data_IF_981340768870
#
_entry.id   IF_981340768870
#
_cell.length_a   1.000
_cell.length_b   1.000
_cell.length_c   1.000
_cell.angle_alpha   90.00
_cell.angle_beta   90.00
_cell.angle_gamma   90.00
#
_symmetry.space_group_name_H-M   'P 1'
#
loop_
_entity.id
_entity.type
_entity.pdbx_description
1 polymer ?
#
# COMPACT_ATOMS: atom_id res chain seq x y z
N UNK A 1 18.48 61.35 26.21
CA UNK A 1 17.32 60.79 25.97
C UNK A 1 17.03 59.60 24.72
N UNK A 2 17.30 58.11 25.54
CA UNK A 2 16.76 56.78 24.43
C UNK A 2 15.80 56.59 25.02
N UNK A 3 15.08 56.87 23.81
CA UNK A 3 13.69 55.90 23.67
C UNK A 3 13.73 54.49 23.96
N UNK A 4 13.44 54.00 24.75
CA UNK A 4 13.08 51.88 24.42
C UNK A 4 11.78 51.77 23.61
N UNK A 5 11.91 51.75 22.94
CA UNK A 5 10.11 50.71 21.92
C UNK A 5 10.40 49.51 22.68
N UNK A 6 9.35 49.21 23.24
CA UNK A 6 9.04 47.89 23.81
C UNK A 6 8.38 47.61 22.37
N UNK A 7 8.08 46.40 21.74
CA UNK A 7 7.98 45.87 20.37
C UNK A 7 7.27 44.63 21.37
N UNK A 8 6.17 43.99 21.97
CA UNK A 8 5.43 43.04 22.41
C UNK A 8 5.06 42.49 21.42
N UNK A 9 5.76 41.03 20.83
CA UNK A 9 5.04 40.09 20.17
C UNK A 9 4.39 39.15 20.89
N UNK A 10 2.86 39.81 20.55
CA UNK A 10 2.01 38.49 20.90
C UNK A 10 2.16 36.97 19.88
N UNK A 11 2.94 35.86 20.49
CA UNK A 11 2.54 34.84 19.87
C UNK A 11 1.34 34.42 20.29
N UNK A 12 0.46 35.09 19.18
CA UNK A 12 -1.19 34.07 18.93
C UNK A 12 -0.41 32.18 18.69
N UNK A 13 -0.36 31.54 20.26
CA UNK A 13 -0.51 29.82 19.99
C UNK A 13 -1.55 29.59 19.82
N UNK A 14 -2.00 29.82 18.73
CA UNK A 14 -3.16 28.65 18.26
C UNK A 14 -3.18 27.26 18.62
N UNK A 15 -3.73 27.00 19.70
CA UNK A 15 -4.26 25.49 20.23
C UNK A 15 -4.39 24.83 18.65
N UNK A 16 -3.17 24.53 18.04
CA UNK A 16 -3.58 23.54 16.55
C UNK A 16 -4.36 22.05 17.43
N UNK A 17 -5.89 22.24 17.29
CA UNK A 17 -6.76 21.03 17.42
C UNK A 17 -6.06 19.99 16.24
N UNK A 18 -5.41 18.95 17.03
CA UNK A 18 -5.03 18.05 16.16
C UNK A 18 -5.50 17.03 15.43
N UNK A 19 -5.66 17.79 14.23
CA UNK A 19 -6.79 17.25 12.64
C UNK A 19 -6.47 15.61 13.11
N UNK A 20 -7.47 15.23 12.89
CA UNK A 20 -7.67 13.34 12.82
C UNK A 20 -7.22 13.05 11.24
N UNK A 21 -6.44 12.71 11.20
CA UNK A 21 -5.86 11.68 9.76
C UNK A 21 -6.89 11.41 9.45
N UNK A 22 -7.44 11.47 8.08
CA UNK A 22 -8.87 11.04 7.12
C UNK A 22 -10.52 11.68 7.95
N UNK A 23 -10.59 12.45 8.72
CA UNK A 23 -11.58 12.73 9.79
C UNK A 23 -11.93 13.88 9.50
N UNK A 24 -10.79 15.23 9.40
CA UNK A 24 -11.33 16.92 9.38
C UNK A 24 -10.14 17.22 7.65
N UNK A 25 -10.84 16.46 7.15
CA UNK A 25 -10.46 16.29 5.62
C UNK A 25 -11.44 17.55 4.86
N UNK A 26 -10.80 18.47 4.05
CA UNK A 26 -11.28 19.63 3.21
C UNK A 26 -12.31 18.50 2.38
N UNK A 27 -13.68 18.84 2.57
CA UNK A 27 -13.98 18.54 1.08
C UNK A 27 -13.26 18.82 -0.53
N UNK A 28 -13.23 17.91 -1.23
CA UNK A 28 -12.23 18.59 -2.41
C UNK A 28 -13.12 19.59 -3.42
N UNK A 29 -12.08 20.48 -4.11
CA UNK A 29 -13.08 21.27 -4.65
C UNK A 29 -12.15 21.23 -6.15
N UNK A 30 -11.45 20.90 -6.18
CA UNK A 30 -10.59 20.21 -7.52
C UNK A 30 -11.34 19.55 -8.96
N UNK A 31 -11.02 19.68 -9.79
CA UNK A 31 -11.24 19.51 -11.21
C UNK A 31 -10.32 18.78 -12.04
N UNK A 32 -10.90 18.30 -13.28
CA UNK A 32 -9.94 17.37 -13.71
C UNK A 32 -10.07 18.62 -14.82
N UNK A 33 -8.91 18.39 -15.73
CA UNK A 33 -8.39 20.24 -16.60
C UNK A 33 -8.32 19.59 -18.05
N UNK A 34 -8.44 18.10 -18.17
CA UNK A 34 -8.13 18.16 -19.79
C UNK A 34 -9.92 17.62 -20.32
N UNK A 35 -9.77 17.24 -21.26
CA UNK A 35 -10.62 16.49 -22.35
C UNK A 35 -10.45 15.18 -22.47
N UNK A 36 -9.35 14.18 -22.11
CA UNK A 36 -9.07 12.88 -22.09
C UNK A 36 -10.24 12.62 -21.48
N UNK A 37 -10.85 11.34 -22.31
CA UNK A 37 -11.87 10.51 -22.10
C UNK A 37 -11.82 9.39 -20.66
N UNK A 38 -10.46 9.15 -20.17
CA UNK A 38 -10.51 8.35 -18.78
C UNK A 38 -10.31 9.13 -18.00
N UNK A 39 -10.43 9.58 -16.95
CA UNK A 39 -10.47 9.62 -15.65
C UNK A 39 -10.07 8.68 -14.36
N UNK A 40 -8.55 9.36 -13.70
CA UNK A 40 -8.38 8.31 -13.29
C UNK A 40 -7.43 8.98 -11.91
N UNK A 41 -8.08 8.68 -10.61
CA UNK A 41 -7.12 8.67 -9.10
C UNK A 41 -6.27 8.16 -8.39
N UNK A 42 -5.47 8.84 -7.82
CA UNK A 42 -4.59 7.82 -7.35
C UNK A 42 -5.09 7.95 -5.78
N UNK A 43 -5.04 7.31 -4.96
CA UNK A 43 -5.03 7.16 -3.33
C UNK A 43 -4.77 6.53 -3.23
N UNK A 44 -3.71 6.53 -1.89
CA UNK A 44 -2.62 6.07 -1.23
C UNK A 44 -2.32 6.88 -0.26
N UNK A 45 -1.24 5.94 0.55
CA UNK A 45 -0.18 6.23 1.51
C UNK A 45 0.74 6.99 0.79
N UNK A 46 2.12 6.80 1.33
CA UNK A 46 3.68 8.00 1.13
C UNK A 46 4.00 7.33 -0.36
N UNK A 47 4.15 6.22 -0.76
CA UNK A 47 4.29 5.62 -1.91
C UNK A 47 3.63 6.16 -3.03
N UNK A 48 2.39 6.28 -3.03
CA UNK A 48 1.18 6.77 -4.07
C UNK A 48 1.56 8.51 -3.74
N UNK A 49 1.67 9.07 -2.67
CA UNK A 49 2.11 10.86 -2.53
C UNK A 49 2.88 11.60 -3.37
N UNK A 50 3.94 10.81 -3.84
CA UNK A 50 4.72 11.50 -5.01
C UNK A 50 3.97 11.89 -6.24
N UNK A 51 4.15 13.41 -6.15
CA UNK A 51 4.06 14.19 -7.54
C UNK A 51 4.12 13.75 -9.01
N UNK A 52 5.35 13.13 -8.78
CA UNK A 52 6.07 12.87 -10.00
C UNK A 52 6.50 11.03 -10.08
N UNK A 53 5.47 10.64 -9.03
CA UNK A 53 5.36 8.86 -8.74
C UNK A 53 4.90 8.55 -9.92
N UNK A 54 4.65 6.95 -9.97
CA UNK A 54 3.42 6.03 -10.72
C UNK A 54 2.24 6.94 -11.69
N UNK A 55 1.65 7.49 -11.05
CA UNK A 55 0.64 7.91 -11.70
C UNK A 55 1.20 8.96 -12.47
N UNK A 56 1.83 10.09 -12.37
CA UNK A 56 2.75 10.65 -13.58
C UNK A 56 3.20 9.72 -14.88
N UNK A 57 4.07 8.61 -14.34
CA UNK A 57 4.32 8.13 -15.61
C UNK A 57 3.21 7.37 -16.17
N UNK A 58 2.33 7.09 -15.71
CA UNK A 58 0.93 6.43 -16.56
C UNK A 58 0.18 7.69 -17.49
N UNK A 59 0.44 8.58 -16.58
CA UNK A 59 -0.41 9.43 -17.74
C UNK A 59 0.18 9.91 -18.69
N UNK A 60 1.81 9.90 -18.59
CA UNK A 60 2.38 9.82 -20.02
C UNK A 60 2.73 9.23 -20.95
N UNK A 61 2.40 7.40 -20.06
CA UNK A 61 2.64 6.62 -20.63
C UNK A 61 1.14 6.21 -21.72
N UNK A 62 0.24 6.48 -21.37
CA UNK A 62 -1.35 6.54 -21.68
C UNK A 62 -2.04 7.76 -21.86
N UNK A 63 -2.20 8.00 -23.68
CA UNK A 63 -2.45 9.04 -23.76
C UNK A 63 -3.97 9.33 -23.84
N UNK A 64 -4.98 8.55 -23.62
CA UNK A 64 -6.27 8.96 -22.81
C UNK A 64 -6.97 9.11 -21.62
N UNK A 65 -5.76 9.15 -20.76
CA UNK A 65 -6.08 8.96 -19.23
C UNK A 65 -5.33 10.83 -18.70
N UNK A 66 -6.37 11.23 -17.98
CA UNK A 66 -5.63 12.10 -17.22
C UNK A 66 -5.74 11.82 -15.26
N UNK A 67 -4.80 12.20 -14.60
CA UNK A 67 -4.42 11.55 -13.80
C UNK A 67 -4.39 12.59 -12.74
N UNK A 68 -5.41 12.56 -11.65
CA UNK A 68 -5.24 13.48 -10.00
C UNK A 68 -4.87 12.65 -9.22
N UNK A 69 -3.52 13.19 -8.47
CA UNK A 69 -3.24 12.34 -6.98
C UNK A 69 -3.53 12.69 -5.89
N UNK A 70 -4.96 12.30 -4.89
CA UNK A 70 -5.18 12.52 -3.68
C UNK A 70 -4.80 12.09 -2.63
N UNK A 71 -3.94 10.94 -2.86
CA UNK A 71 -2.85 10.43 -2.04
C UNK A 71 -2.00 11.13 -0.96
N UNK A 72 -2.14 10.51 0.75
CA UNK A 72 -1.25 11.29 1.87
C UNK A 72 -0.35 10.95 2.32
N UNK A 73 1.08 11.13 2.51
CA UNK A 73 1.94 10.79 3.46
C UNK A 73 0.78 10.26 5.11
N UNK A 74 1.75 9.39 5.22
CA UNK A 74 1.49 8.55 7.01
C UNK A 74 0.36 8.16 6.86
N UNK A 75 -0.88 7.99 6.64
CA UNK A 75 -1.99 7.68 6.38
C UNK A 75 -2.10 6.16 6.31
N UNK A 76 -2.93 5.51 7.37
CA UNK A 76 -3.44 4.38 7.70
C UNK A 76 -4.29 3.87 6.08
N UNK A 77 -4.64 2.75 6.28
CA UNK A 77 -5.78 1.98 5.14
C UNK A 77 -7.20 2.85 5.73
N UNK A 78 -7.73 3.11 6.94
CA UNK A 78 -8.92 3.83 7.17
C UNK A 78 -8.89 5.23 6.74
N UNK A 79 -7.76 5.81 7.35
CA UNK A 79 -7.43 7.18 6.81
C UNK A 79 -7.41 7.57 5.37
N UNK A 80 -6.42 6.44 4.42
CA UNK A 80 -6.97 6.76 2.89
C UNK A 80 -8.27 6.51 2.41
N UNK A 81 -9.62 5.83 3.36
CA UNK A 81 -10.62 5.76 2.75
C UNK A 81 -11.04 6.97 2.82
N UNK A 82 -10.75 7.51 3.94
CA UNK A 82 -12.34 9.17 4.69
C UNK A 82 -11.18 9.64 3.92
N UNK A 83 -10.24 10.24 3.34
CA UNK A 83 -9.63 10.85 2.72
C UNK A 83 -9.87 10.66 0.95
N UNK A 84 -10.28 9.39 0.22
CA UNK A 84 -11.45 9.03 -0.86
C UNK A 84 -12.51 10.05 -0.73
N UNK A 85 -13.68 9.14 0.38
CA UNK A 85 -14.72 9.90 0.75
C UNK A 85 -14.87 11.63 0.91
N UNK A 86 -13.93 11.93 1.34
CA UNK A 86 -13.82 13.97 1.53
C UNK A 86 -13.67 14.30 0.13
N UNK A 87 -12.58 13.75 -0.57
CA UNK A 87 -11.50 14.46 -1.07
C UNK A 87 -12.29 14.09 -3.36
N UNK A 88 -12.71 12.95 -3.15
CA UNK A 88 -13.05 12.38 -4.22
C UNK A 88 -15.00 12.42 -4.26
N UNK A 89 -15.57 11.46 -3.70
CA UNK A 89 -16.87 11.42 -2.97
C UNK A 89 -17.53 12.40 -2.91
N UNK A 90 -17.32 13.15 -2.28
CA UNK A 90 -18.30 14.59 -1.85
C UNK A 90 -17.78 15.44 -2.96
N UNK A 91 -16.51 15.54 -3.74
CA UNK A 91 -16.14 16.58 -4.67
C UNK A 91 -17.23 16.84 -5.30
N UNK A 92 -17.92 17.78 -5.74
CA UNK A 92 -18.87 18.46 -6.82
C UNK A 92 -18.57 18.20 -8.41
N UNK A 93 -17.35 18.50 -8.27
CA UNK A 93 -16.60 18.50 -9.55
C UNK A 93 -16.64 17.30 -9.98
N UNK A 94 -16.82 16.25 -9.53
CA UNK A 94 -15.98 14.70 -10.07
C UNK A 94 -17.30 14.14 -9.86
N UNK A 95 -17.78 13.36 -11.40
CA UNK A 95 -19.17 12.97 -11.81
C UNK A 95 -18.75 11.54 -12.39
N UNK A 96 -18.57 10.39 -11.67
CA UNK A 96 -17.50 9.12 -12.34
C UNK A 96 -19.06 8.24 -13.00
N UNK A 97 -19.99 8.91 -13.18
CA UNK A 97 -20.76 8.38 -14.11
C UNK A 97 -21.03 9.41 -15.26
N UNK A 98 -19.96 9.99 -15.79
CA UNK A 98 -20.42 11.23 -17.19
C UNK A 98 -19.68 10.23 -17.97
N UNK A 99 -18.52 9.82 -17.54
CA UNK A 99 -17.40 9.30 -18.05
C UNK A 99 -16.64 7.91 -17.76
N UNK A 100 -15.63 7.58 -18.22
CA UNK A 100 -14.55 6.46 -17.48
C UNK A 100 -13.69 6.97 -16.76
N UNK A 101 -14.22 6.31 -15.71
CA UNK A 101 -13.40 6.81 -14.27
C UNK A 101 -13.13 5.65 -13.47
N UNK A 102 -11.52 5.87 -13.28
CA UNK A 102 -10.82 4.64 -12.18
C UNK A 102 -10.75 5.21 -10.84
N UNK A 103 -9.92 4.60 -10.18
CA UNK A 103 -9.16 4.70 -9.15
C UNK A 103 -7.95 3.89 -8.44
N UNK A 104 -7.09 4.23 -8.83
CA UNK A 104 -5.80 3.32 -8.38
C UNK A 104 -5.59 3.59 -6.67
N UNK A 105 -5.37 2.17 -6.11
CA UNK A 105 -5.51 2.47 -4.47
C UNK A 105 -4.21 1.55 -4.51
N UNK A 106 -3.34 2.28 -3.56
CA UNK A 106 -1.88 1.82 -2.97
C UNK A 106 -1.88 1.97 -1.52
N UNK A 107 -2.59 1.76 -0.39
CA UNK A 107 -2.71 2.15 0.78
C UNK A 107 -2.76 0.87 2.10
N UNK A 108 -2.79 0.88 3.34
CA UNK A 108 -2.34 0.00 4.44
C UNK A 108 -1.03 -0.68 4.76
N UNK A 109 0.07 0.10 4.51
CA UNK A 109 1.33 0.10 5.00
C UNK A 109 1.39 0.43 6.63
N UNK A 110 0.54 1.43 6.42
CA UNK A 110 0.98 2.41 7.63
C UNK A 110 0.15 1.37 8.90
N UNK A 111 -0.58 0.70 8.48
CA UNK A 111 -1.93 -0.28 9.49
C UNK A 111 -1.53 -1.80 9.35
N UNK A 112 0.05 -2.42 8.63
CA UNK A 112 -0.55 -3.75 8.18
C UNK A 112 0.19 -4.63 9.55
N UNK A 113 0.63 -3.96 10.49
CA UNK A 113 0.35 -4.66 11.91
C UNK A 113 -0.81 -5.23 12.38
N UNK A 114 -1.78 -4.48 11.50
CA UNK A 114 -3.32 -5.49 11.79
C UNK A 114 -4.05 -5.73 10.58
N UNK A 115 -3.17 -6.75 9.51
CA UNK A 115 -3.74 -7.37 8.07
C UNK A 115 -5.39 -7.00 8.35
N UNK A 116 -6.03 -7.73 8.84
CA UNK A 116 -7.56 -7.85 9.24
C UNK A 116 -8.07 -7.07 8.79
N UNK A 117 -8.26 -5.98 9.84
CA UNK A 117 -8.42 -4.36 9.70
C UNK A 117 -8.29 -4.01 8.49
N UNK A 118 -7.28 -3.59 8.35
CA UNK A 118 -6.39 -3.30 7.39
C UNK A 118 -6.96 -3.45 5.75
N UNK A 119 -7.05 -4.78 5.66
CA UNK A 119 -7.57 -5.22 4.74
C UNK A 119 -9.32 -4.80 4.65
N UNK A 120 -10.58 -5.22 5.76
CA UNK A 120 -11.58 -4.26 5.83
C UNK A 120 -11.73 -3.12 5.25
N UNK A 121 -10.95 -2.10 5.76
CA UNK A 121 -10.52 -0.67 5.56
C UNK A 121 -10.35 -0.22 3.78
N UNK A 122 -9.26 -1.68 3.25
CA UNK A 122 -9.41 -1.23 1.76
C UNK A 122 -10.69 -1.77 0.93
N UNK A 123 -11.11 -3.23 1.51
CA UNK A 123 -12.27 -3.51 0.81
C UNK A 123 -13.52 -2.39 0.92
N UNK A 124 -13.48 -1.58 2.29
CA UNK A 124 -14.66 -0.89 2.20
C UNK A 124 -13.73 0.99 1.32
N UNK A 125 -13.44 0.87 0.63
CA UNK A 125 -12.66 1.70 0.12
C UNK A 125 -12.96 1.54 -1.12
N UNK A 126 -12.71 -0.07 -1.82
CA UNK A 126 -13.45 -0.51 -2.84
C UNK A 126 -14.82 -0.32 -2.81
N UNK A 127 -15.40 -0.98 -2.49
CA UNK A 127 -16.88 -0.55 -2.35
C UNK A 127 -17.74 0.50 -2.63
N UNK A 128 -16.88 1.64 -1.99
CA UNK A 128 -17.37 3.02 -1.83
C UNK A 128 -17.17 3.78 -3.08
N UNK A 129 -15.99 3.27 -3.99
CA UNK A 129 -15.75 3.92 -5.00
C UNK A 129 -16.64 3.00 -6.27
N UNK A 130 -16.78 1.43 -5.95
CA UNK A 130 -17.90 1.23 -6.93
C UNK A 130 -18.91 1.91 -6.69
N UNK A 131 -19.59 1.93 -5.35
CA UNK A 131 -21.05 2.38 -5.10
C UNK A 131 -21.05 3.41 -5.96
N UNK A 132 -20.43 4.67 -6.18
CA UNK A 132 -20.01 5.44 -6.79
C UNK A 132 -19.94 5.95 -8.10
N UNK A 133 -19.77 4.63 -8.95
CA UNK A 133 -19.50 4.39 -10.10
C UNK A 133 -18.25 4.95 -10.69
N UNK A 134 -16.88 4.28 -9.88
CA UNK A 134 -15.80 4.25 -10.40
C UNK A 134 -15.26 2.51 -10.68
N UNK A 135 -14.58 2.35 -11.14
CA UNK A 135 -13.52 1.00 -11.44
C UNK A 135 -12.25 1.29 -10.50
N UNK A 136 -12.04 0.21 -10.41
CA UNK A 136 -10.89 -0.08 -9.34
C UNK A 136 -9.67 -0.66 -9.91
N UNK A 137 -8.62 -0.23 -9.70
CA UNK A 137 -7.15 -0.91 -9.48
C UNK A 137 -6.54 -0.59 -8.81
N UNK A 138 -6.54 -2.26 -8.01
CA UNK A 138 -6.15 -2.56 -6.24
C UNK A 138 -4.89 -2.75 -6.65
N UNK A 139 -3.70 -2.16 -5.83
CA UNK A 139 -2.36 -2.31 -5.93
C UNK A 139 -1.98 -3.02 -4.15
N UNK A 140 -1.29 -4.33 -4.87
CA UNK A 140 -0.67 -4.80 -3.53
C UNK A 140 0.21 -4.02 -2.68
N UNK A 141 0.51 -4.33 -1.11
CA UNK A 141 1.45 -3.23 -0.80
C UNK A 141 2.74 -3.71 -1.91
N UNK A 142 3.94 -2.45 -1.92
CA UNK A 142 5.49 -3.11 -2.38
C UNK A 142 5.87 -3.72 -1.58
N UNK A 143 6.90 -4.37 -1.78
CA UNK A 143 8.20 -5.14 -1.51
C UNK A 143 8.88 -3.82 -0.29
N UNK A 144 9.05 -4.16 0.45
CA UNK A 144 9.60 -3.04 1.96
C UNK A 144 10.18 -3.95 2.96
N UNK A 145 11.33 -3.45 3.74
CA UNK A 145 12.37 -3.83 4.51
C UNK A 145 13.65 -3.81 3.85
N UNK A 146 14.42 -4.29 5.29
CA UNK A 146 15.88 -3.52 5.18
C UNK A 146 16.57 -5.06 6.52
N UNK A 147 17.63 -5.57 6.61
CA UNK A 147 18.15 -6.11 7.09
C UNK A 147 19.16 -4.93 8.40
N UNK A 148 18.97 -3.51 8.21
CA UNK A 148 19.10 -2.14 9.19
C UNK A 148 17.97 -2.21 9.95
N UNK A 149 16.85 -2.65 9.42
CA UNK A 149 16.11 -1.73 10.08
C UNK A 149 14.97 -3.13 11.22
N UNK A 150 15.37 -2.74 12.52
CA UNK A 150 14.82 -3.43 13.95
C UNK A 150 13.26 -4.32 13.43
N UNK A 151 12.61 -3.15 12.87
CA UNK A 151 11.36 -4.08 12.42
C UNK A 151 11.70 -5.64 11.92
N UNK A 152 13.00 -5.93 11.33
CA UNK A 152 12.78 -7.17 10.32
C UNK A 152 13.63 -7.68 10.91
N UNK A 153 14.38 -7.58 12.53
CA UNK A 153 15.43 -8.36 12.76
C UNK A 153 14.55 -9.92 13.31
N UNK A 154 15.54 -11.04 12.83
CA UNK A 154 14.84 -12.40 13.90
C UNK A 154 13.63 -12.46 12.90
N UNK A 155 12.77 -13.31 13.93
CA UNK A 155 11.42 -13.37 13.28
C UNK A 155 10.49 -12.49 14.06
N UNK A 156 10.82 -11.71 14.48
CA UNK A 156 9.75 -10.23 14.49
C UNK A 156 9.46 -9.73 12.42
N UNK A 157 10.29 -10.04 12.11
CA UNK A 157 10.34 -9.92 10.26
C UNK A 157 9.19 -11.02 9.37
N UNK A 158 9.37 -12.17 10.36
CA UNK A 158 8.43 -13.12 9.87
C UNK A 158 7.28 -13.13 10.08
N UNK A 159 6.22 -12.09 11.53
CA UNK A 159 5.15 -12.08 11.13
C UNK A 159 4.52 -10.98 10.46
N UNK A 160 5.85 -9.86 10.75
CA UNK A 160 5.56 -8.75 9.39
C UNK A 160 5.39 -9.01 7.35
N UNK A 161 6.22 -10.09 7.60
CA UNK A 161 6.22 -10.83 6.12
C UNK A 161 4.78 -11.36 5.94
N UNK A 162 4.61 -11.94 7.02
CA UNK A 162 2.94 -12.69 6.76
C UNK A 162 1.89 -12.04 6.75
N UNK A 163 1.74 -10.97 7.54
CA UNK A 163 0.71 -9.68 7.81
C UNK A 163 0.78 -8.61 6.48
N UNK A 164 1.75 -8.60 5.47
CA UNK A 164 2.18 -7.99 3.93
C UNK A 164 1.47 -9.26 3.23
N UNK A 165 2.09 -10.19 3.04
CA UNK A 165 1.08 -11.34 2.46
C UNK A 165 0.08 -11.84 2.32
N UNK A 166 -0.80 -11.48 4.05
CA UNK A 166 -2.02 -11.69 3.96
C UNK A 166 -2.59 -10.40 3.44
N UNK A 167 -2.08 -9.17 3.50
CA UNK A 167 -2.90 -7.62 2.70
C UNK A 167 -2.69 -8.00 1.03
N UNK A 168 -1.66 -8.51 0.89
CA UNK A 168 -1.29 -8.54 -1.01
C UNK A 168 -2.26 -9.53 -1.31
N UNK A 169 -2.37 -10.71 -0.95
CA UNK A 169 -3.27 -11.75 -1.30
C UNK A 169 -5.04 -11.20 -1.31
N UNK A 170 -5.06 -10.89 -0.84
CA UNK A 170 -6.52 -9.94 -0.47
C UNK A 170 -6.47 -9.51 -1.11
N UNK A 171 -6.06 -8.12 -1.65
CA UNK A 171 -6.26 -7.44 -3.31
C UNK A 171 -5.99 -8.31 -4.49
N UNK A 172 -5.30 -9.73 -4.20
CA UNK A 172 -5.00 -10.41 -5.01
C UNK A 172 -6.24 -11.35 -5.39
N UNK A 173 -7.09 -11.38 -4.81
CA UNK A 173 -8.54 -11.88 -4.66
C UNK A 173 -8.05 -13.52 -3.97
N UNK A 174 -7.30 -13.65 -3.05
CA UNK A 174 -6.50 -15.47 -3.62
C UNK A 174 -7.32 -16.12 -2.24
N UNK A 175 -8.04 -15.04 -0.77
CA UNK A 175 -8.23 -15.20 0.65
C UNK A 175 -9.26 -15.28 0.08
N UNK A 176 -10.36 -16.34 0.91
CA UNK A 176 -11.83 -16.06 1.74
C UNK A 176 -12.06 -14.92 2.35
N UNK A 177 -13.17 -14.65 2.61
CA UNK A 177 -13.66 -13.70 3.75
C UNK A 177 -13.02 -13.67 5.00
N UNK A 178 -13.14 -14.95 5.54
CA UNK A 178 -12.83 -15.25 6.94
C UNK A 178 -11.38 -15.10 7.10
N UNK A 179 -10.36 -15.73 6.19
CA UNK A 179 -9.04 -15.85 5.91
C UNK A 179 -8.44 -14.08 6.34
N UNK A 180 -9.29 -13.34 5.25
CA UNK A 180 -8.73 -11.91 4.92
C UNK A 180 -8.94 -10.95 6.13
N UNK A 181 -10.20 -11.24 6.99
CA UNK A 181 -10.81 -10.37 7.23
C UNK A 181 -10.75 -10.39 8.82
N UNK A 182 -10.77 -12.06 9.10
CA UNK A 182 -10.83 -12.40 10.72
C UNK A 182 -12.10 -11.98 11.24
N UNK A 183 -12.20 -11.50 12.39
CA UNK A 183 -13.53 -10.83 12.82
C UNK A 183 -14.40 -10.00 12.39
N UNK A 184 -13.40 -9.30 11.52
CA UNK A 184 -14.40 -8.44 10.43
C UNK A 184 -14.88 -8.90 9.08
N UNK A 185 -15.21 -10.21 8.98
CA UNK A 185 -15.71 -11.03 8.20
C UNK A 185 -17.35 -10.31 8.08
N UNK A 186 -18.06 -10.90 9.37
CA UNK A 186 -18.72 -10.69 10.08
C UNK A 186 -20.28 -11.52 9.60
N UNK A 187 -19.61 -13.23 9.39
CA UNK A 187 -20.38 -14.06 8.53
C UNK A 187 -20.24 -13.96 7.32
N UNK A 188 -19.68 -13.27 6.42
CA UNK A 188 -19.37 -13.52 4.98
C UNK A 188 -18.38 -14.46 4.52
N UNK A 189 -19.30 -15.38 3.89
CA UNK A 189 -18.77 -16.76 3.19
C UNK A 189 -18.11 -16.53 1.89
N UNK A 190 -18.11 -15.27 1.22
CA UNK A 190 -17.65 -15.42 -0.32
C UNK A 190 -17.49 -13.40 -0.53
N UNK A 191 -17.01 -13.13 -1.43
CA UNK A 191 -16.81 -11.91 -1.89
C UNK A 191 -17.84 -11.35 -2.89
N UNK A 192 -18.44 -10.44 -2.09
CA UNK A 192 -19.27 -9.40 -3.56
C UNK A 192 -18.65 -8.68 -4.33
N UNK A 193 -18.48 -9.01 -5.33
CA UNK A 193 -17.97 -8.26 -6.72
C UNK A 193 -17.55 -6.90 -6.55
N UNK A 194 -18.03 -5.96 -5.43
CA UNK A 194 -17.29 -4.44 -5.54
C UNK A 194 -16.78 -4.32 -4.23
N UNK A 195 -16.36 -5.73 -2.96
CA UNK A 195 -15.79 -5.58 -2.58
C UNK A 195 -14.29 -5.86 -2.79
N UNK A 196 -13.95 -6.83 -4.10
CA UNK A 196 -12.59 -6.36 -5.02
C UNK A 196 -12.45 -5.71 -6.15
N UNK A 197 -11.32 -5.51 -5.85
CA UNK A 197 -10.76 -4.75 -7.25
C UNK A 197 -11.15 -4.81 -8.56
N UNK A 198 -11.35 -4.15 -9.48
CA UNK A 198 -11.62 -4.59 -11.12
C UNK A 198 -10.17 -5.34 -11.95
N UNK A 199 -9.51 -4.41 -11.09
CA UNK A 199 -8.06 -4.76 -11.20
C UNK A 199 -6.93 -5.29 -10.69
N UNK A 200 -6.47 -6.42 -10.32
CA UNK A 200 -5.11 -6.20 -9.42
C UNK A 200 -3.98 -6.31 -9.89
N UNK A 201 -2.98 -5.68 -9.08
CA UNK A 201 -1.48 -5.67 -9.67
C UNK A 201 -0.77 -6.15 -7.95
N UNK A 202 0.00 -7.30 -8.39
CA UNK A 202 1.05 -7.68 -7.70
C UNK A 202 2.28 -6.72 -7.44
N UNK A 203 2.37 -6.07 -6.93
CA UNK A 203 3.79 -4.83 -6.84
C UNK A 203 4.45 -6.10 -5.30
N UNK A 204 3.88 -6.80 -4.41
CA UNK A 204 4.94 -7.51 -3.79
C UNK A 204 5.23 -8.31 -3.96
N UNK A 205 4.98 -9.44 -5.46
CA UNK A 205 5.67 -10.61 -5.96
C UNK A 205 6.05 -10.20 -7.90
N UNK A 206 6.43 -8.64 -7.50
CA UNK A 206 6.95 -7.95 -8.56
C UNK A 206 8.61 -7.82 -8.97
N UNK A 207 8.95 -7.18 -9.82
CA UNK A 207 10.21 -6.97 -10.38
C UNK A 207 10.83 -5.81 -9.16
N UNK A 208 10.09 -5.26 -8.39
CA UNK A 208 10.74 -4.67 -7.10
C UNK A 208 11.10 -5.30 -6.01
N UNK A 209 10.79 -6.80 -5.96
CA UNK A 209 11.39 -7.46 -4.89
C UNK A 209 12.88 -7.85 -5.23
N UNK A 210 13.57 -7.65 -4.18
CA UNK A 210 14.54 -8.66 -4.56
C UNK A 210 15.21 -10.11 -4.41
N UNK A 211 14.61 -10.51 -5.30
CA UNK A 211 14.40 -11.84 -5.57
C UNK A 211 15.99 -13.12 -5.41
N UNK A 212 17.03 -12.56 -5.74
CA UNK A 212 17.65 -12.85 -5.28
C UNK A 212 18.97 -12.67 -4.24
N UNK A 213 18.29 -12.15 -3.20
CA UNK A 213 19.15 -11.89 -2.19
C UNK A 213 19.92 -12.71 -1.59
N UNK A 214 21.04 -12.59 -1.01
CA UNK A 214 21.41 -13.53 -0.07
C UNK A 214 20.56 -14.07 0.99
N UNK A 215 20.45 -15.22 1.66
CA UNK A 215 19.40 -16.11 2.33
C UNK A 215 20.57 -15.68 3.80
N UNK A 216 19.81 -15.24 4.61
CA UNK A 216 20.20 -15.19 6.33
C UNK A 216 20.80 -16.55 6.65
N UNK A 217 22.18 -16.75 7.00
CA UNK A 217 22.47 -17.60 7.91
C UNK A 217 21.78 -18.87 8.86
N UNK A 218 21.57 -19.77 8.78
CA UNK A 218 21.01 -20.38 9.64
C UNK A 218 21.43 -20.50 11.11
N UNK A 219 22.62 -20.96 11.10
CA UNK A 219 23.33 -21.04 12.48
C UNK A 219 23.00 -20.18 13.53
N UNK A 220 22.69 -18.95 12.86
CA UNK A 220 22.29 -17.54 14.55
C UNK A 220 20.72 -17.45 14.71
N UNK A 221 20.06 -17.74 13.18
CA UNK A 221 18.32 -18.12 13.28
C UNK A 221 18.32 -18.75 14.29
N UNK A 222 18.81 -20.52 14.39
CA UNK A 222 18.18 -21.92 14.79
C UNK A 222 18.86 -21.13 16.51
N UNK A 223 20.03 -21.06 16.51
CA UNK A 223 20.01 -20.31 17.96
C UNK A 223 19.08 -19.43 18.77
N UNK A 224 18.88 -18.15 17.62
CA UNK A 224 18.00 -17.38 18.66
C UNK A 224 16.50 -18.01 18.49
N UNK A 225 16.13 -18.78 17.66
CA UNK A 225 14.68 -19.49 17.96
C UNK A 225 13.93 -20.31 19.22
N UNK A 226 14.95 -20.64 19.91
CA UNK A 226 14.94 -21.83 21.04
C UNK A 226 15.09 -20.19 22.49
N UNK A 227 15.14 -19.10 22.14
CA UNK A 227 15.24 -17.86 23.54
C UNK A 227 14.38 -16.67 22.64
N UNK A 228 13.62 -17.08 22.05
CA UNK A 228 12.18 -16.18 21.18
C UNK A 228 11.59 -16.29 21.78
N UNK A 229 10.72 -15.32 22.77
CA UNK A 229 9.73 -15.44 23.66
C UNK A 229 8.50 -15.74 23.00
N UNK A 230 8.44 -14.85 21.74
CA UNK A 230 7.28 -15.30 20.65
C UNK A 230 7.18 -16.27 20.01
N UNK A 231 8.54 -17.09 19.60
CA UNK A 231 8.78 -18.30 18.83
C UNK A 231 7.59 -19.04 20.42
N UNK A 232 8.46 -19.19 21.37
CA UNK A 232 8.11 -20.42 22.32
C UNK A 232 6.84 -20.28 22.62
N UNK A 233 5.83 -19.15 22.20
CA UNK A 233 4.47 -18.76 22.30
C UNK A 233 3.56 -19.61 21.26
N UNK A 234 4.28 -19.62 20.05
CA UNK A 234 3.95 -19.67 19.10
C UNK A 234 3.90 -21.38 18.97
N UNK A 235 4.91 -21.93 19.34
CA UNK A 235 5.87 -23.41 19.35
C UNK A 235 4.80 -24.09 20.27
N UNK A 236 3.91 -23.82 21.64
CA UNK A 236 3.01 -23.88 22.76
C UNK A 236 1.68 -24.18 21.56
N UNK A 237 1.33 -23.68 20.89
CA UNK A 237 0.19 -23.58 20.39
C UNK A 237 -0.05 -25.16 19.00
N UNK A 238 1.32 -25.17 18.57
CA UNK A 238 1.62 -25.98 17.73
C UNK A 238 1.03 -27.65 17.90
N UNK A 239 0.54 -28.33 17.62
CA UNK A 239 0.77 -29.99 17.87
C UNK A 239 2.27 -30.51 17.90
N UNK A 240 2.39 -31.20 19.24
CA UNK A 240 4.06 -31.84 19.44
C UNK A 240 4.87 -32.06 18.30
N UNK A 241 3.48 -33.23 17.49
CA UNK A 241 4.49 -34.28 16.31
C UNK A 241 4.67 -33.18 15.08
N UNK A 242 3.79 -31.83 15.15
CA UNK A 242 4.63 -30.68 14.13
C UNK A 242 5.35 -29.78 14.31
N UNK A 243 5.72 -29.84 15.46
CA UNK A 243 6.99 -28.90 16.01
C UNK A 243 8.48 -28.65 15.72
N UNK A 244 8.27 -29.66 15.08
CA UNK A 244 9.87 -29.70 14.41
C UNK A 244 9.48 -29.23 12.70
N UNK A 245 8.62 -29.62 12.38
CA UNK A 245 8.18 -29.13 10.84
C UNK A 245 8.40 -27.47 10.40
N UNK A 246 7.21 -27.11 11.59
CA UNK A 246 6.39 -25.73 11.83
C UNK A 246 8.35 -24.83 12.67
N UNK A 247 8.97 -25.27 13.31
CA UNK A 247 10.43 -24.85 13.64
C UNK A 247 11.01 -24.43 12.30
N UNK A 248 11.21 -25.80 11.37
CA UNK A 248 12.15 -25.50 9.88
C UNK A 248 11.71 -24.52 9.49
N UNK A 249 10.37 -24.79 8.91
CA UNK A 249 9.12 -23.84 8.03
C UNK A 249 9.63 -22.09 8.47
N UNK A 250 9.41 -22.24 9.99
CA UNK A 250 9.82 -20.49 10.24
C UNK A 250 11.38 -20.32 10.49
N UNK A 251 11.99 -21.13 10.12
CA UNK A 251 13.58 -20.63 10.38
C UNK A 251 14.11 -20.38 9.02
N UNK A 252 13.05 -21.66 7.80
CA UNK A 252 13.45 -21.26 6.52
C UNK A 252 13.05 -19.88 6.33
N UNK A 253 11.39 -19.22 6.41
CA UNK A 253 11.21 -18.13 6.11
C UNK A 253 11.94 -17.00 7.07
N UNK A 254 12.49 -17.31 7.73
CA UNK A 254 13.25 -16.06 8.29
C UNK A 254 14.57 -16.14 7.54
N UNK A 255 14.85 -16.82 6.82
CA UNK A 255 15.98 -16.98 6.47
C UNK A 255 16.02 -16.42 4.57
N UNK A 256 14.55 -16.33 4.50
CA UNK A 256 13.91 -15.69 3.04
C UNK A 256 14.00 -14.55 2.77
N UNK A 257 13.48 -13.73 4.48
CA UNK A 257 13.18 -12.89 4.52
C UNK A 257 13.98 -11.47 3.46
N UNK A 258 15.36 -11.03 2.97
CA UNK A 258 15.74 -10.85 2.43
C UNK A 258 15.36 -10.15 1.15
N UNK A 259 15.02 -11.42 0.65
CA UNK A 259 13.99 -11.88 -0.36
C UNK A 259 12.90 -11.63 -0.62
N UNK A 260 12.25 -10.84 0.44
CA UNK A 260 10.66 -9.98 0.58
C UNK A 260 11.27 -8.73 0.21
N UNK A 261 12.31 -7.99 0.28
CA UNK A 261 12.38 -6.81 0.47
C UNK A 261 12.20 -5.90 -0.52
N UNK A 262 12.25 -4.88 -0.77
CA UNK A 262 12.68 -3.63 -1.94
C UNK A 262 13.76 -4.03 -2.45
N UNK A 263 14.13 -4.39 -3.66
CA UNK A 263 15.59 -4.02 -3.97
C UNK A 263 16.33 -2.72 -3.80
N UNK A 264 17.43 -2.93 -2.88
CA UNK A 264 18.11 -2.04 -2.34
C UNK A 264 18.87 -0.98 -3.12
N UNK A 265 18.71 -1.15 -5.08
CA UNK A 265 19.16 -0.21 -5.55
C UNK A 265 17.70 0.55 -6.04
N UNK A 266 16.59 0.28 -5.82
CA UNK A 266 15.94 0.70 -5.75
C UNK A 266 14.62 2.15 -4.60
N UNK A 267 15.61 1.88 -3.44
CA UNK A 267 15.53 2.51 -2.55
C UNK A 267 15.33 3.95 -2.92
N UNK A 268 14.96 5.09 -2.11
CA UNK A 268 15.20 6.55 -2.18
C UNK A 268 15.49 6.99 -0.69
N UNK A 269 15.26 7.84 -0.08
CA UNK A 269 15.64 7.99 1.37
C UNK A 269 15.48 6.72 2.14
N UNK A 270 14.47 5.93 1.99
CA UNK A 270 14.58 4.71 2.47
C UNK A 270 13.94 3.29 2.05
N UNK A 271 13.96 2.25 2.26
CA UNK A 271 13.59 1.11 2.06
C UNK A 271 12.12 0.42 2.13
N UNK A 272 11.40 1.51 2.29
CA UNK A 272 9.76 1.75 1.64
C UNK A 272 9.73 2.66 0.52
N UNK A 273 10.35 3.35 0.18
CA UNK A 273 9.71 4.65 -0.92
C UNK A 273 10.85 4.28 -1.96
N UNK A 274 10.15 3.63 -3.03
CA UNK A 274 10.94 3.46 -4.24
C UNK A 274 11.18 4.85 -4.75
N UNK A 275 12.84 5.05 -5.77
CA UNK A 275 12.93 5.77 -6.26
C UNK A 275 12.76 6.07 -7.91
N UNK A 276 13.01 6.88 -8.45
CA UNK A 276 11.81 7.46 -9.87
C UNK A 276 11.86 5.75 -10.68
N UNK A 277 12.94 5.46 -10.63
CA UNK A 277 12.96 3.42 -11.44
C UNK A 277 11.98 2.55 -10.58
N UNK A 278 11.76 2.90 -9.21
CA UNK A 278 10.65 2.32 -8.71
C UNK A 278 9.30 2.10 -9.48
N UNK A 279 8.93 3.52 -9.15
CA UNK A 279 7.62 4.05 -9.49
C UNK A 279 7.61 3.92 -11.25
N UNK A 280 8.92 3.54 -12.34
CA UNK A 280 8.81 3.27 -13.26
C UNK A 280 8.29 2.20 -13.58
N UNK A 281 9.10 1.02 -12.71
CA UNK A 281 8.32 -0.18 -12.58
C UNK A 281 7.14 -0.26 -12.15
N UNK A 282 6.27 0.27 -11.27
CA UNK A 282 4.90 0.26 -10.69
C UNK A 282 4.22 0.90 -11.98
N UNK A 283 4.27 1.65 -12.59
CA UNK A 283 3.42 2.27 -13.63
C UNK A 283 3.52 1.18 -14.59
N UNK A 284 4.64 0.14 -14.96
CA UNK A 284 4.70 -0.83 -16.02
C UNK A 284 4.01 -1.75 -15.82
N UNK A 285 3.93 -2.49 -14.37
CA UNK A 285 3.07 -3.30 -13.79
C UNK A 285 1.36 -2.91 -13.74
N UNK A 286 0.79 -1.76 -13.52
CA UNK A 286 -0.13 -1.29 -13.92
C UNK A 286 -0.54 -1.62 -15.32
N UNK A 287 0.36 -0.51 -16.47
CA UNK A 287 0.40 -0.59 -17.46
C UNK A 287 -0.35 -1.70 -18.18
N UNK A 288 0.60 -2.75 -18.34
CA UNK A 288 0.37 -4.47 -19.48
C UNK A 288 -0.90 -4.92 -18.40
N UNK A 289 -1.64 -4.24 -17.77
CA UNK A 289 -3.07 -4.90 -17.02
C UNK A 289 -3.77 -3.83 -17.36
N UNK A 290 -3.85 -2.65 -17.71
CA UNK A 290 -5.69 -1.73 -17.41
C UNK A 290 -6.21 -1.63 -19.23
N UNK A 291 -7.09 -1.49 -19.64
CA UNK A 291 -7.78 -1.74 -20.70
C UNK A 291 -7.44 -0.57 -21.55
N UNK A 292 -7.78 -1.46 -22.87
CA UNK A 292 -7.25 -0.93 -24.11
C UNK A 292 -7.75 1.11 -24.34
N UNK A 293 -9.24 1.35 -23.52
CA UNK A 293 -9.55 2.75 -23.31
C UNK A 293 -8.87 3.48 -22.82
N UNK A 294 -7.51 3.22 -21.96
CA UNK A 294 -6.71 4.28 -21.72
C UNK A 294 -5.22 4.50 -22.44
N UNK A 295 -5.52 4.03 -23.94
CA UNK A 295 -5.02 4.08 -24.92
C UNK A 295 -3.53 4.35 -24.40
N UNK A 296 -2.30 3.06 -23.98
CA UNK A 296 -1.00 2.90 -23.11
C UNK A 296 -0.09 2.26 -24.23
N UNK A 297 1.00 3.19 -24.08
CA UNK A 297 2.00 2.90 -24.84
C UNK A 297 2.99 2.50 -23.92
N UNK A 298 2.89 1.06 -23.02
CA UNK A 298 3.58 -0.18 -21.92
C UNK A 298 4.98 0.31 -22.18
N UNK A 299 5.23 -0.25 -23.41
CA UNK A 299 6.91 0.15 -23.95
C UNK A 299 7.90 1.21 -23.72
N UNK A 300 7.34 2.48 -23.48
CA UNK A 300 7.57 3.58 -22.71
C UNK A 300 8.36 3.43 -21.34
N UNK A 301 7.69 2.05 -20.85
CA UNK A 301 7.98 2.64 -19.41
C UNK A 301 9.00 1.35 -18.89
N UNK A 302 9.64 1.50 -17.71
CA UNK A 302 10.61 0.53 -17.63
C UNK A 302 9.92 -0.61 -16.49
N UNK A 303 9.43 -1.88 -16.92
CA UNK A 303 8.69 -2.81 -16.71
C UNK A 303 9.80 -3.64 -15.34
N UNK A 304 11.12 -3.54 -15.32
CA UNK A 304 12.02 -4.35 -14.58
C UNK A 304 12.51 -5.38 -15.26
N UNK A 305 13.63 -5.72 -14.98
CA UNK A 305 14.58 -7.12 -15.45
C UNK A 305 13.75 -8.19 -14.88
N UNK A 306 12.95 -8.68 -16.23
CA UNK A 306 12.30 -10.44 -15.57
C UNK A 306 13.57 -11.34 -15.63
N UNK A 307 14.40 -10.90 -15.02
CA UNK A 307 15.17 -12.42 -14.53
C UNK A 307 14.65 -13.12 -13.38
#
# INVERSE_FOLDING_TARGET
MIRLVLVALLVFVGSAVNAKPGVDEPVGDWSFKTDKPVKVIVAGGSVAALSFGFGAYLERACSNIEVVNVAKVGYSAWAVMKRFEAQVVKNPNVDPKKQESWVIVLGGLNSVGNPEKTNYDIMSLYTLAHQNGFKVVGLTLSPWGSEKDKRWAGFTGVGRQNNTQKAADFVMGRLSPEVALGKYAEGRTGWHASELPDIAVDLYDSPLRDKDAELRPAGPLERSFDKDKDMQKLMAKVPEGQQKAERARLIEQARALPRWYLRPELHSFDHIHPKKEGHEIIAGQICVKVPKSWGCDCSSLNLGDGK
#
